data_IF_236571741771
#
_entry.id   IF_236571741771
#
_cell.length_a   1.000
_cell.length_b   1.000
_cell.length_c   1.000
_cell.angle_alpha   90.00
_cell.angle_beta   90.00
_cell.angle_gamma   90.00
#
_symmetry.space_group_name_H-M   'P 1'
#
loop_
_entity.id
_entity.type
_entity.pdbx_description
1 polymer ?
#
# COMPACT_ATOMS: atom_id res chain seq x y z
N UNK A 1 -7.12 21.27 -16.28
CA UNK A 1 -6.41 20.80 -16.35
C UNK A 1 -6.24 19.79 -14.96
N UNK A 2 -5.53 18.67 -15.88
CA UNK A 2 -4.90 17.79 -14.43
C UNK A 2 -3.70 17.53 -14.28
N UNK A 3 -3.89 17.87 -13.10
CA UNK A 3 -2.62 17.96 -12.29
C UNK A 3 -1.64 16.69 -11.57
N UNK A 4 -2.75 16.59 -11.12
CA UNK A 4 -2.59 14.77 -10.69
C UNK A 4 -3.28 13.83 -10.66
N UNK A 5 -3.10 12.78 -10.75
CA UNK A 5 -3.71 11.34 -10.33
C UNK A 5 -3.62 10.86 -9.09
N UNK A 6 -4.34 10.90 -7.95
CA UNK A 6 -4.30 10.26 -6.76
C UNK A 6 -4.98 9.50 -6.63
N UNK A 7 -4.83 7.87 -6.23
CA UNK A 7 -5.61 6.94 -5.69
C UNK A 7 -6.48 6.75 -4.91
N UNK A 8 -7.37 6.30 -4.64
CA UNK A 8 -8.12 6.01 -3.14
C UNK A 8 -8.25 4.55 -2.83
N UNK A 9 -7.92 4.21 -1.63
CA UNK A 9 -8.32 3.31 -0.78
C UNK A 9 -9.59 3.06 0.62
N UNK A 10 -10.33 1.74 -0.03
CA UNK A 10 -11.21 2.13 1.28
C UNK A 10 -10.46 1.90 3.07
N UNK A 11 -11.07 2.24 3.71
CA UNK A 11 -10.67 1.69 5.05
C UNK A 11 -12.32 1.58 5.99
N UNK A 12 -12.12 0.39 6.85
CA UNK A 12 -13.32 0.20 7.62
C UNK A 12 -12.73 0.21 8.93
N UNK A 13 -11.29 0.29 9.20
CA UNK A 13 -11.45 0.79 10.55
C UNK A 13 -10.12 1.79 10.49
N UNK A 14 -9.95 2.98 10.87
CA UNK A 14 -9.26 4.13 10.47
C UNK A 14 -7.86 3.92 11.29
N UNK A 15 -8.06 3.52 12.71
CA UNK A 15 -6.82 3.21 13.25
C UNK A 15 -5.84 1.68 12.92
N UNK A 16 -6.66 0.69 12.37
CA UNK A 16 -5.39 0.08 11.47
C UNK A 16 -5.02 0.43 10.32
N UNK A 17 -5.49 1.03 9.55
CA UNK A 17 -5.29 1.77 8.46
C UNK A 17 -4.07 2.66 8.64
N UNK A 18 -4.13 3.47 9.68
CA UNK A 18 -3.21 4.72 10.06
C UNK A 18 -1.95 3.81 10.25
N UNK A 19 -1.69 2.67 11.01
CA UNK A 19 -1.24 2.19 11.70
C UNK A 19 -0.10 1.32 10.61
N UNK A 20 -1.16 0.61 9.67
CA UNK A 20 -0.11 -0.01 8.41
C UNK A 20 0.29 0.59 8.03
N UNK A 21 -0.31 1.97 6.91
CA UNK A 21 0.55 2.53 6.06
C UNK A 21 1.43 3.47 6.95
N UNK A 22 1.50 4.21 8.05
CA UNK A 22 2.88 4.51 8.76
C UNK A 22 3.69 3.54 9.19
N UNK A 23 3.47 1.95 9.27
CA UNK A 23 5.18 1.13 8.98
C UNK A 23 5.34 1.05 7.79
N UNK A 24 4.59 1.50 6.53
CA UNK A 24 5.26 1.46 5.27
C UNK A 24 6.03 2.43 5.32
N UNK A 25 5.90 3.71 5.15
CA UNK A 25 6.55 4.81 5.61
C UNK A 25 5.93 5.73 5.00
N UNK A 26 4.51 5.72 5.04
CA UNK A 26 3.39 6.66 4.64
C UNK A 26 3.18 7.97 5.92
N UNK A 27 3.01 8.93 5.79
CA UNK A 27 2.75 10.00 6.49
C UNK A 27 1.74 10.78 6.58
N UNK A 28 0.81 10.85 7.52
CA UNK A 28 -1.18 10.80 7.09
C UNK A 28 -1.31 11.99 7.84
N UNK A 29 -1.47 13.24 6.45
CA UNK A 29 -1.47 14.63 6.94
C UNK A 29 -2.64 14.98 6.84
N UNK A 30 -3.88 14.56 7.12
CA UNK A 30 -5.18 14.94 7.28
C UNK A 30 -6.04 13.59 7.34
N UNK A 31 -6.98 14.05 8.85
CA UNK A 31 -7.57 13.12 9.28
C UNK A 31 -8.72 13.39 9.68
N UNK A 32 -9.47 13.43 8.60
CA UNK A 32 -11.57 13.44 8.63
C UNK A 32 -11.98 12.36 9.78
N UNK A 33 -13.30 12.50 9.93
CA UNK A 33 -13.66 11.53 10.57
C UNK A 33 -14.28 10.14 9.44
N UNK A 34 -14.22 10.64 7.74
CA UNK A 34 -14.55 9.79 7.25
C UNK A 34 -13.54 9.47 6.05
N UNK A 35 -12.06 10.63 6.24
CA UNK A 35 -11.74 10.38 4.95
C UNK A 35 -10.25 10.61 5.48
N UNK A 36 -9.10 10.14 5.20
CA UNK A 36 -7.82 10.39 5.68
C UNK A 36 -6.97 10.63 4.03
N UNK A 37 -6.00 11.29 4.38
CA UNK A 37 -4.60 11.62 3.22
C UNK A 37 -3.24 11.43 3.74
N UNK A 38 -2.91 10.65 2.95
CA UNK A 38 -1.01 10.20 3.66
C UNK A 38 -0.52 10.63 2.10
N UNK A 39 0.87 11.07 2.56
CA UNK A 39 2.44 11.22 1.61
C UNK A 39 2.90 9.98 1.86
N UNK A 40 4.03 9.80 0.59
CA UNK A 40 4.91 9.41 1.02
C UNK A 40 6.00 9.94 -0.50
N UNK A 41 7.15 10.70 0.30
CA UNK A 41 7.88 11.45 -0.45
C UNK A 41 6.68 12.44 -1.72
N UNK A 42 6.62 12.69 -3.26
CA UNK A 42 5.89 13.20 -3.95
C UNK A 42 4.65 12.78 -4.08
N UNK A 43 4.20 11.59 -3.64
CA UNK A 43 3.19 11.06 -3.84
C UNK A 43 1.83 10.70 -3.00
N UNK A 44 0.68 10.72 -3.27
CA UNK A 44 -0.48 10.88 -2.33
C UNK A 44 -1.73 9.84 -2.43
N UNK A 45 -1.70 9.55 -1.71
CA UNK A 45 -2.98 8.07 -1.20
C UNK A 45 -3.82 8.74 -0.57
N UNK A 46 -5.18 8.40 -0.90
CA UNK A 46 -6.00 8.59 -0.19
C UNK A 46 -7.28 7.84 0.52
N UNK A 47 -7.68 7.92 1.96
CA UNK A 47 -8.53 6.96 2.12
C UNK A 47 -10.47 7.46 2.56
N UNK A 48 -11.13 6.29 1.60
CA UNK A 48 -12.60 6.95 2.13
C UNK A 48 -13.00 5.75 3.40
N UNK A 49 -13.89 5.97 3.78
CA UNK A 49 -14.57 5.00 4.68
C UNK A 49 -15.34 4.40 4.00
N UNK A 50 -15.63 2.80 4.27
CA UNK A 50 -16.20 1.82 3.69
C UNK A 50 -16.41 0.71 4.79
N UNK A 51 -17.30 1.19 5.85
CA UNK A 51 -18.04 0.07 6.41
C UNK A 51 -18.26 -1.05 6.42
N UNK A 52 -19.12 -1.42 5.13
CA UNK A 52 -19.75 -2.55 4.81
C UNK A 52 -18.70 -3.75 3.98
N UNK A 53 -17.67 -3.08 3.67
CA UNK A 53 -16.31 -3.73 2.93
C UNK A 53 -16.29 -4.99 3.87
N UNK A 54 -15.83 -6.36 3.17
CA UNK A 54 -15.03 -7.42 3.76
C UNK A 54 -14.71 -7.70 3.24
N UNK A 55 -12.51 -7.95 4.14
CA UNK A 55 -12.18 -7.64 3.38
C UNK A 55 -11.30 -8.53 2.12
N UNK A 56 -11.98 -9.52 2.62
CA UNK A 56 -11.94 -11.25 2.19
C UNK A 56 -11.95 -11.03 0.76
N UNK A 57 -13.42 -9.85 0.13
CA UNK A 57 -13.47 -10.12 -0.88
C UNK A 57 -13.24 -9.17 -1.79
N UNK A 58 -12.28 -7.79 -0.93
CA UNK A 58 -11.99 -6.72 -2.25
C UNK A 58 -11.31 -7.26 -3.02
N UNK A 59 -11.51 -6.34 -4.04
CA UNK A 59 -11.13 -6.19 -5.16
C UNK A 59 -10.18 -5.03 -5.73
N UNK A 60 -9.67 -4.18 -4.54
CA UNK A 60 -8.77 -3.46 -4.68
C UNK A 60 -7.64 -3.53 -4.68
N UNK A 61 -6.57 -3.23 -5.81
CA UNK A 61 -5.33 -2.81 -5.92
C UNK A 61 -4.58 -1.63 -6.42
N UNK A 62 -3.45 -1.87 -6.46
CA UNK A 62 -2.56 -0.48 -6.10
C UNK A 62 -1.33 -0.93 -6.40
N UNK A 63 -0.38 -0.47 -7.26
CA UNK A 63 0.59 -0.36 -7.58
C UNK A 63 1.82 0.03 -7.42
N UNK A 64 3.26 -0.08 -6.96
CA UNK A 64 3.59 1.17 -6.07
C UNK A 64 5.27 0.76 -6.44
N UNK A 65 6.02 1.59 -7.53
CA UNK A 65 7.07 1.58 -8.20
C UNK A 65 7.92 2.04 -6.83
N UNK A 66 9.00 1.47 -6.61
CA UNK A 66 10.16 1.29 -5.88
C UNK A 66 11.50 2.05 -6.71
N UNK A 67 12.15 3.04 -6.85
CA UNK A 67 13.27 3.75 -6.81
C UNK A 67 14.96 2.47 -7.12
N UNK A 68 14.98 2.08 -6.37
CA UNK A 68 15.97 1.66 -5.87
C UNK A 68 15.68 0.55 -4.32
N UNK A 69 16.36 -0.13 -4.40
CA UNK A 69 16.91 -1.69 -3.20
C UNK A 69 15.49 -1.91 -2.53
N UNK A 70 14.86 -2.25 -3.59
CA UNK A 70 13.63 -3.25 -3.12
C UNK A 70 14.04 -3.98 -2.18
N UNK A 71 14.93 -5.15 -2.43
CA UNK A 71 15.25 -6.29 -1.37
C UNK A 71 15.55 -5.88 -0.10
N UNK A 72 15.92 -4.19 0.41
CA UNK A 72 16.16 -3.84 1.30
C UNK A 72 14.74 -3.38 2.27
N UNK A 73 14.12 -2.84 1.37
CA UNK A 73 12.54 -2.68 1.98
C UNK A 73 11.54 -3.65 1.71
N UNK A 74 11.78 -5.02 1.14
CA UNK A 74 11.47 -6.12 1.77
C UNK A 74 11.44 -6.69 2.92
N UNK A 75 13.29 -6.81 3.31
CA UNK A 75 13.36 -7.17 4.65
C UNK A 75 13.24 -6.55 5.88
N UNK A 76 13.01 -5.03 5.32
CA UNK A 76 12.86 -3.90 6.63
C UNK A 76 11.05 -4.16 6.92
N UNK A 77 10.14 -4.67 6.11
CA UNK A 77 9.33 -4.93 6.47
C UNK A 77 8.53 -5.81 6.86
N UNK A 78 9.79 -6.98 6.46
CA UNK A 78 9.53 -7.97 7.26
C UNK A 78 9.95 -8.25 9.15
N UNK A 79 10.88 -7.54 8.94
CA UNK A 79 11.59 -6.93 10.32
C UNK A 79 10.93 -6.41 11.44
N UNK A 80 9.19 -5.25 10.70
CA UNK A 80 8.43 -5.23 11.30
C UNK A 80 7.28 -5.97 11.57
N UNK A 81 7.18 -7.80 11.03
CA UNK A 81 6.24 -8.19 11.14
C UNK A 81 5.15 -7.91 10.20
N UNK A 82 5.20 -7.32 9.22
CA UNK A 82 4.26 -7.18 8.06
C UNK A 82 4.47 -8.25 7.46
N UNK A 83 3.02 -8.98 7.24
CA UNK A 83 3.13 -10.32 6.58
C UNK A 83 3.03 -10.15 4.78
N UNK A 84 4.01 -10.61 4.18
CA UNK A 84 4.29 -11.00 2.38
C UNK A 84 2.91 -11.85 2.13
N UNK A 85 1.74 -11.14 1.02
CA UNK A 85 1.07 -12.21 0.71
C UNK A 85 1.63 -13.32 -0.07
N UNK A 86 0.80 -14.96 0.66
CA UNK A 86 1.44 -16.30 0.13
C UNK A 86 1.88 -16.38 -0.89
N UNK A 87 1.30 -15.76 -2.09
CA UNK A 87 1.97 -15.80 -3.51
C UNK A 87 2.38 -14.49 -3.87
N UNK A 88 3.20 -13.81 -3.49
CA UNK A 88 3.69 -12.24 -3.44
C UNK A 88 5.28 -12.16 -2.70
N UNK A 89 5.80 -13.39 -2.64
CA UNK A 89 7.01 -13.27 -2.32
C UNK A 89 8.15 -12.80 -3.05
N UNK A 90 9.01 -12.19 -2.52
CA UNK A 90 10.21 -11.10 -3.78
C UNK A 90 10.83 -11.81 -4.86
N UNK A 91 10.60 -11.77 -5.57
CA UNK A 91 10.73 -12.29 -7.14
C UNK A 91 10.97 -11.27 -8.24
N UNK A 92 12.04 -11.84 -9.42
CA UNK A 92 12.24 -11.57 -10.44
C UNK A 92 10.79 -11.87 -11.31
N UNK A 93 10.48 -10.69 -12.33
CA UNK A 93 9.20 -11.19 -12.78
C UNK A 93 9.45 -10.86 -15.10
N UNK A 94 9.01 -11.86 -15.57
CA UNK A 94 9.29 -11.60 -16.69
C UNK A 94 9.47 -10.10 -17.53
N UNK A 95 8.46 -9.48 -17.14
CA UNK A 95 8.38 -8.15 -17.72
C UNK A 95 9.20 -7.04 -17.22
N UNK A 96 10.40 -7.78 -16.27
CA UNK A 96 11.47 -7.05 -16.34
C UNK A 96 11.44 -6.20 -14.89
N UNK A 97 10.48 -6.83 -14.04
CA UNK A 97 10.39 -6.26 -12.77
C UNK A 97 10.73 -7.17 -11.75
N UNK A 98 11.07 -6.52 -10.55
CA UNK A 98 11.41 -7.63 -8.99
C UNK A 98 10.25 -6.50 -8.28
N UNK A 99 9.37 -8.06 -7.80
CA UNK A 99 8.23 -7.43 -7.54
C UNK A 99 8.05 -8.22 -5.91
N UNK A 100 7.19 -8.01 -5.51
CA UNK A 100 6.66 -8.36 -3.99
C UNK A 100 5.08 -7.98 -3.62
N UNK A 101 4.30 -8.58 -2.93
CA UNK A 101 2.66 -8.05 -2.52
C UNK A 101 2.75 -8.30 -1.05
N UNK A 102 1.58 -7.27 -1.09
CA UNK A 102 1.48 -7.10 0.34
C UNK A 102 -0.58 -7.40 0.35
N UNK A 103 -0.99 -7.48 1.54
CA UNK A 103 -2.25 -7.68 1.50
C UNK A 103 -2.58 -6.68 2.90
N UNK A 104 -3.30 -5.35 2.30
CA UNK A 104 -3.45 -4.43 3.72
C UNK A 104 -4.65 -4.61 4.62
N UNK A 105 -5.47 -4.28 5.91
CA UNK A 105 -6.16 -4.53 6.51
C UNK A 105 -7.36 -4.64 5.87
N UNK A 106 -7.57 -4.28 4.83
CA UNK A 106 -8.69 -3.91 4.20
C UNK A 106 -9.14 -4.70 2.71
N UNK A 107 -7.76 -5.78 2.81
CA UNK A 107 -8.00 -6.73 1.61
C UNK A 107 -7.31 -5.83 0.34
N UNK A 108 -6.85 -4.89 0.17
CA UNK A 108 -6.04 -4.51 -1.28
C UNK A 108 -5.12 -4.97 -1.37
N UNK A 109 -4.70 -5.08 -2.68
CA UNK A 109 -3.62 -5.97 -2.98
C UNK A 109 -2.30 -4.63 -3.11
N UNK A 110 -1.33 -4.32 -2.61
CA UNK A 110 -0.41 -3.86 -2.77
C UNK A 110 0.75 -4.52 -3.86
N UNK A 111 1.44 -4.16 -5.05
CA UNK A 111 2.27 -5.38 -5.42
C UNK A 111 3.41 -3.76 -5.91
N UNK A 112 4.89 -4.18 -5.08
CA UNK A 112 5.74 -3.28 -5.33
C UNK A 112 6.43 -3.93 -5.80
N UNK A 113 7.24 -2.43 -7.09
CA UNK A 113 8.21 -3.09 -7.78
C UNK A 113 9.23 -2.14 -8.49
N UNK A 114 10.24 -3.00 -8.56
CA UNK A 114 11.69 -2.12 -9.16
C UNK A 114 11.77 -2.40 -10.17
N UNK A 115 12.03 -1.58 -11.41
CA UNK A 115 12.84 -2.16 -12.44
C UNK A 115 14.17 -2.68 -12.38
N UNK A 116 14.21 -3.66 -13.10
CA UNK A 116 15.44 -4.36 -13.51
C UNK A 116 16.72 -3.78 -14.61
#
# INVERSE_FOLDING_TARGET
MISQIIAKLPFTDKQKTKDYYSDLGFDFVADYDHYLIATYNNSELHFFEFKELLPEKSDFMLYLKISSNIEKFYDLLKSKDIKIHPNGKLETKPWNMKEFSLIDPDGALLTFGEKI
#
